data_IF_796259153546
#
_entry.id   IF_796259153546
#
_cell.length_a   1.000
_cell.length_b   1.000
_cell.length_c   1.000
_cell.angle_alpha   90.00
_cell.angle_beta   90.00
_cell.angle_gamma   90.00
#
_symmetry.space_group_name_H-M   'P 1'
#
loop_
_entity.id
_entity.type
_entity.pdbx_description
1 polymer ?
#
# COMPACT_ATOMS: atom_id res chain seq x y z
N UNK A 1 25.33 10.15 -11.17
CA UNK A 1 24.98 9.37 -11.23
C UNK A 1 23.19 9.72 -11.74
N UNK A 2 23.14 9.35 -12.84
CA UNK A 2 21.56 9.30 -13.03
C UNK A 2 20.40 8.72 -12.56
N UNK A 3 19.46 9.63 -11.85
CA UNK A 3 18.91 9.30 -10.93
C UNK A 3 17.36 8.24 -11.69
N UNK A 4 16.87 6.86 -10.95
CA UNK A 4 15.69 6.58 -11.68
C UNK A 4 14.75 7.26 -10.66
N UNK A 5 13.32 7.49 -11.23
CA UNK A 5 12.33 7.74 -10.37
C UNK A 5 11.44 6.94 -10.27
N UNK A 6 10.91 6.73 -9.15
CA UNK A 6 9.88 5.80 -8.90
C UNK A 6 8.67 6.19 -7.93
N UNK A 7 7.21 5.94 -8.76
CA UNK A 7 6.17 6.47 -8.06
C UNK A 7 5.15 4.95 -8.37
N UNK A 8 4.59 4.90 -7.27
CA UNK A 8 3.99 3.60 -7.17
C UNK A 8 2.65 3.32 -8.31
N UNK A 9 2.42 2.73 -9.20
CA UNK A 9 1.83 2.67 -9.80
C UNK A 9 0.37 1.65 -9.64
N UNK A 10 0.64 0.42 -9.14
CA UNK A 10 0.09 -0.52 -8.35
C UNK A 10 0.70 -1.00 -7.26
N UNK A 11 -0.48 -2.01 -6.66
CA UNK A 11 0.05 -2.54 -5.50
C UNK A 11 -0.46 -3.61 -5.13
N UNK A 12 -0.01 -4.79 -5.22
CA UNK A 12 -0.70 -6.47 -4.98
C UNK A 12 -0.61 -6.69 -3.48
N UNK A 13 -1.39 -7.20 -2.68
CA UNK A 13 -1.58 -7.34 -1.62
C UNK A 13 -2.12 -8.51 -1.17
N UNK A 14 -1.28 -9.82 -0.65
CA UNK A 14 -1.37 -11.07 -0.71
C UNK A 14 -1.93 -11.70 0.56
N UNK A 15 -2.75 -12.07 1.00
CA UNK A 15 -3.71 -12.96 2.43
C UNK A 15 -3.97 -14.53 2.26
N UNK A 16 -3.41 -15.34 3.48
CA UNK A 16 -4.20 -16.57 2.86
C UNK A 16 -4.14 -17.19 1.36
N UNK A 17 -4.97 -17.35 0.60
CA UNK A 17 -5.30 -17.79 -0.99
C UNK A 17 -6.15 -16.80 -1.65
N UNK A 18 -5.55 -15.70 -0.99
CA UNK A 18 -6.64 -14.26 -1.44
C UNK A 18 -4.95 -13.35 -2.29
N UNK A 19 -5.55 -12.35 -3.20
CA UNK A 19 -4.90 -11.46 -3.52
C UNK A 19 -5.75 -10.28 -3.91
N UNK A 20 -5.33 -9.16 -3.87
CA UNK A 20 -6.03 -7.86 -4.09
C UNK A 20 -5.09 -6.84 -5.14
N UNK A 21 -5.07 -6.40 -5.52
CA UNK A 21 -4.82 -5.27 -6.77
C UNK A 21 -5.42 -3.84 -6.31
N UNK A 22 -4.66 -2.92 -6.20
CA UNK A 22 -4.89 -1.35 -6.39
C UNK A 22 -4.20 -0.58 -7.24
N UNK A 23 -4.56 -0.15 -8.63
CA UNK A 23 -3.50 0.64 -9.29
C UNK A 23 -4.17 1.81 -9.47
N UNK A 24 -3.57 2.81 -10.21
CA UNK A 24 -3.92 3.87 -11.18
C UNK A 24 -3.69 3.52 -12.71
N UNK A 25 -4.80 4.21 -12.71
CA UNK A 25 -4.73 4.09 -14.60
C UNK A 25 -4.28 5.22 -15.37
N UNK A 26 -3.54 4.66 -16.15
CA UNK A 26 -2.65 6.15 -17.03
C UNK A 26 -3.88 6.74 -17.27
N UNK A 27 -3.15 8.42 -17.62
CA UNK A 27 -4.03 9.55 -18.25
C UNK A 27 -3.61 10.42 -18.57
N UNK A 28 -3.69 11.32 -19.63
CA UNK A 28 -3.03 12.35 -20.45
C UNK A 28 -3.81 13.62 -19.88
N UNK A 29 -4.54 14.11 -19.26
CA UNK A 29 -5.17 15.00 -18.70
C UNK A 29 -5.67 14.57 -16.95
N UNK A 30 -5.83 15.63 -15.84
CA UNK A 30 -5.75 15.19 -14.93
C UNK A 30 -7.25 16.04 -14.50
N UNK A 31 -8.53 15.37 -14.21
CA UNK A 31 -9.49 15.63 -13.21
C UNK A 31 -10.12 15.21 -11.80
N UNK A 32 -9.95 15.40 -11.52
CA UNK A 32 -10.63 15.19 -9.74
C UNK A 32 -11.54 14.20 -10.11
N UNK A 33 -12.81 14.89 -10.64
CA UNK A 33 -13.60 14.29 -10.90
C UNK A 33 -13.53 13.04 -11.72
N UNK A 34 -12.76 12.59 -12.07
CA UNK A 34 -12.65 11.22 -13.01
C UNK A 34 -11.99 10.29 -12.07
N UNK A 35 -12.40 9.46 -12.65
CA UNK A 35 -11.85 7.95 -11.38
C UNK A 35 -10.81 7.14 -12.59
N UNK A 36 -10.06 7.50 -11.93
CA UNK A 36 -8.30 6.72 -12.08
C UNK A 36 -7.80 5.25 -11.50
N UNK A 37 -9.06 4.66 -10.92
CA UNK A 37 -8.52 3.80 -9.77
C UNK A 37 -9.03 2.27 -10.65
N UNK A 38 -8.85 1.44 -10.42
CA UNK A 38 -9.13 0.39 -10.50
C UNK A 38 -8.55 -0.90 -9.26
N UNK A 39 -9.66 -1.96 -8.86
CA UNK A 39 -9.47 -2.63 -8.16
C UNK A 39 -9.30 -4.24 -8.55
N UNK A 40 -9.04 -5.16 -8.19
CA UNK A 40 -9.04 -6.74 -8.39
C UNK A 40 -9.23 -7.04 -6.83
N UNK A 41 -10.20 -8.00 -6.74
CA UNK A 41 -9.92 -9.25 -5.73
C UNK A 41 -9.55 -10.57 -6.62
N UNK A 42 -8.92 -11.48 -6.60
CA UNK A 42 -8.67 -12.61 -6.80
C UNK A 42 -8.21 -12.66 -8.58
N UNK A 43 -8.21 -11.90 -8.84
CA UNK A 43 -7.88 -11.41 -10.11
C UNK A 43 -9.18 -10.68 -11.02
N UNK A 44 -9.93 -10.81 -10.07
CA UNK A 44 -11.79 -10.44 -10.68
C UNK A 44 -11.62 -8.98 -10.49
N UNK A 45 -12.08 -7.92 -11.44
CA UNK A 45 -12.51 -6.77 -11.37
C UNK A 45 -13.37 -6.02 -10.39
N UNK A 46 -13.37 -5.60 -9.28
CA UNK A 46 -14.59 -4.84 -8.34
C UNK A 46 -14.84 -3.82 -9.14
N UNK A 47 -15.96 -3.55 -9.28
CA UNK A 47 -16.88 -2.70 -10.09
C UNK A 47 -17.58 -1.85 -8.55
N UNK A 48 -17.28 -1.02 -7.83
CA UNK A 48 -17.43 -0.02 -7.42
C UNK A 48 -18.51 0.95 -7.81
N UNK A 49 -19.46 1.31 -7.36
CA UNK A 49 -20.16 2.81 -7.83
C UNK A 49 -19.43 4.14 -7.52
N UNK A 50 -19.29 5.09 -7.96
CA UNK A 50 -18.35 5.75 -7.84
C UNK A 50 -19.17 7.25 -6.94
N UNK A 51 -18.94 6.83 -5.83
CA UNK A 51 -19.81 7.30 -4.54
C UNK A 51 -18.81 7.18 -3.27
N UNK A 52 -18.61 8.02 -2.36
CA UNK A 52 -17.95 7.79 -1.16
C UNK A 52 -19.24 7.38 -0.02
N UNK A 53 -18.39 5.83 0.37
CA UNK A 53 -19.02 5.03 1.34
C UNK A 53 -19.42 4.16 0.15
N UNK A 54 -19.41 3.55 -1.23
CA UNK A 54 -19.97 2.62 -1.52
C UNK A 54 -18.74 1.85 -1.47
N UNK A 55 -18.85 0.40 -1.26
CA UNK A 55 -18.17 -0.66 -0.54
C UNK A 55 -18.61 -1.61 -1.05
N UNK A 56 -17.35 -3.00 -1.07
CA UNK A 56 -17.81 -4.35 -1.29
C UNK A 56 -17.02 -4.82 -0.25
N UNK A 57 -17.63 -5.97 0.21
CA UNK A 57 -17.13 -7.15 0.93
C UNK A 57 -17.00 -8.14 0.54
N UNK A 58 -16.12 -9.41 0.52
CA UNK A 58 -15.78 -10.39 -0.03
C UNK A 58 -16.96 -11.59 0.85
N UNK A 59 -17.48 -12.44 -0.32
CA UNK A 59 -18.96 -13.11 0.47
C UNK A 59 -18.10 -14.92 0.97
N UNK A 60 -17.61 -14.44 2.21
CA UNK A 60 -17.49 -15.70 2.91
C UNK A 60 -17.77 -16.88 3.13
N UNK A 61 -17.15 -17.89 2.20
CA UNK A 61 -17.73 -19.39 1.84
C UNK A 61 -17.23 -20.22 3.15
N UNK A 62 -16.28 -19.78 3.72
CA UNK A 62 -15.14 -20.48 4.94
C UNK A 62 -15.46 -19.61 5.91
N UNK A 63 -16.06 -20.13 7.32
CA UNK A 63 -16.22 -19.61 8.29
C UNK A 63 -15.16 -18.82 9.34
N UNK A 64 -14.02 -19.13 8.65
CA UNK A 64 -12.49 -18.99 9.04
C UNK A 64 -11.51 -17.66 8.53
N UNK A 65 -11.79 -17.51 7.33
CA UNK A 65 -11.43 -16.02 6.30
C UNK A 65 -11.70 -14.88 6.61
N UNK A 66 -10.97 -13.88 7.16
CA UNK A 66 -10.58 -12.77 6.95
C UNK A 66 -11.93 -11.86 6.70
N UNK A 67 -12.76 -11.52 7.09
CA UNK A 67 -13.92 -10.74 6.19
C UNK A 67 -13.22 -9.34 5.59
N UNK A 68 -12.93 -9.41 4.25
CA UNK A 68 -12.36 -8.26 3.16
C UNK A 68 -13.21 -7.48 2.87
N UNK A 69 -13.02 -5.71 3.08
CA UNK A 69 -13.83 -5.28 2.79
C UNK A 69 -12.67 -3.78 1.70
N UNK A 70 -14.04 -3.25 0.24
CA UNK A 70 -13.00 -2.35 -0.41
C UNK A 70 -14.28 -1.48 -0.16
N UNK A 71 -13.91 -0.06 0.25
CA UNK A 71 -14.69 1.26 0.40
C UNK A 71 -14.20 1.90 -0.13
N UNK A 72 -14.95 3.57 -0.71
CA UNK A 72 -14.35 4.08 -1.40
C UNK A 72 -14.34 5.30 -0.55
N UNK A 73 -13.40 5.71 0.01
CA UNK A 73 -13.31 7.09 1.25
C UNK A 73 -13.77 8.58 0.06
N UNK A 74 -13.54 8.57 -0.72
CA UNK A 74 -14.60 9.82 -1.87
C UNK A 74 -14.91 9.46 -3.11
N UNK A 75 -15.57 10.35 -4.12
CA UNK A 75 -16.89 10.01 -4.97
C UNK A 75 -15.21 9.04 -5.95
N UNK A 76 -14.10 9.84 -6.36
CA UNK A 76 -13.25 9.48 -7.24
C UNK A 76 -11.99 8.98 -6.59
N UNK A 77 -11.24 8.22 -7.51
CA UNK A 77 -9.58 8.00 -6.59
C UNK A 77 -9.39 7.69 -5.72
N UNK A 78 -10.01 7.46 -4.95
CA UNK A 78 -9.71 7.27 -3.42
C UNK A 78 -10.31 6.04 -2.92
N UNK A 79 -9.77 4.81 -2.18
CA UNK A 79 -10.35 3.69 -1.98
C UNK A 79 -9.61 3.21 -0.15
N UNK A 80 -9.91 2.55 0.62
CA UNK A 80 -9.46 2.09 1.79
C UNK A 80 -9.91 0.32 1.57
N UNK A 81 -8.93 -0.11 1.34
CA UNK A 81 -8.92 -1.69 1.88
C UNK A 81 -8.86 -2.44 2.66
N UNK A 82 -9.51 -2.71 3.54
CA UNK A 82 -9.33 -3.60 4.67
C UNK A 82 -9.05 -5.15 4.93
N UNK A 83 -8.65 -5.74 5.57
CA UNK A 83 -8.68 -6.93 5.79
C UNK A 83 -8.29 -7.37 7.43
N UNK A 84 -9.66 -7.95 7.81
CA UNK A 84 -10.44 -8.07 9.11
C UNK A 84 -8.95 -8.65 9.84
N UNK A 85 -8.47 -7.39 11.27
CA UNK A 85 -7.15 -8.60 11.98
C UNK A 85 -6.04 -8.44 10.81
N UNK A 86 -6.10 -8.11 10.35
CA UNK A 86 -4.42 -8.22 9.33
C UNK A 86 -4.00 -7.14 9.22
N UNK A 87 -4.90 -6.02 8.02
CA UNK A 87 -4.27 -4.82 7.57
C UNK A 87 -5.37 -3.71 7.52
N UNK A 88 -5.29 -2.30 6.87
CA UNK A 88 -6.06 -1.48 6.44
C UNK A 88 -4.93 0.00 5.63
N UNK A 89 -5.37 -0.26 4.33
CA UNK A 89 -4.38 0.23 3.52
C UNK A 89 -5.38 1.10 2.83
N UNK A 90 -4.94 2.98 2.89
CA UNK A 90 -5.71 4.07 2.33
C UNK A 90 -4.97 4.18 1.01
N UNK A 91 -5.68 4.29 -0.02
CA UNK A 91 -4.87 4.24 -1.35
C UNK A 91 -5.62 5.35 -2.17
N UNK A 92 -4.98 6.56 -2.59
CA UNK A 92 -5.42 7.55 -3.71
C UNK A 92 -4.71 7.70 -4.71
N UNK A 93 -5.23 7.93 -6.08
CA UNK A 93 -4.74 8.52 -7.07
C UNK A 93 -4.47 9.56 -7.35
N UNK A 94 -3.29 9.96 -7.37
CA UNK A 94 -3.09 11.49 -7.46
C UNK A 94 -2.05 11.64 -8.80
N UNK A 95 -2.10 13.23 -9.49
CA UNK A 95 -1.35 13.65 -10.32
C UNK A 95 -0.22 14.32 -9.65
N UNK A 96 1.02 13.21 -10.90
CA UNK A 96 2.54 14.11 -10.51
C UNK A 96 2.51 15.65 -10.98
N UNK A 97 2.27 16.51 -9.95
CA UNK A 97 2.24 17.99 -10.34
C UNK A 97 3.59 18.33 -11.06
N UNK A 98 3.57 19.90 -11.67
CA UNK A 98 4.68 20.28 -12.24
C UNK A 98 5.81 20.41 -11.27
N UNK A 99 5.47 20.49 -9.95
CA UNK A 99 6.39 20.70 -8.89
C UNK A 99 7.22 19.94 -8.49
N UNK A 100 6.13 18.39 -8.57
CA UNK A 100 6.91 17.04 -8.15
C UNK A 100 7.71 16.93 -9.42
N UNK A 101 7.39 16.95 -10.60
CA UNK A 101 8.34 16.87 -11.68
C UNK A 101 9.55 17.82 -11.62
N UNK A 102 9.46 18.88 -10.88
CA UNK A 102 10.53 19.45 -11.00
C UNK A 102 11.53 19.60 -10.16
N UNK A 103 10.80 19.08 -8.49
CA UNK A 103 12.12 18.69 -7.63
C UNK A 103 12.43 16.90 -7.89
N UNK A 104 11.87 16.47 -8.68
CA UNK A 104 12.22 14.96 -8.97
C UNK A 104 12.88 14.74 -10.49
N UNK A 105 12.36 15.52 -11.58
CA UNK A 105 12.83 15.68 -12.94
C UNK A 105 12.40 14.31 -13.50
N UNK A 106 10.96 14.25 -13.37
CA UNK A 106 10.14 13.24 -14.36
C UNK A 106 10.11 13.87 -15.53
N UNK A 107 10.42 14.96 -15.92
CA UNK A 107 10.18 15.45 -17.27
C UNK A 107 8.48 15.40 -17.94
N UNK A 108 7.43 15.64 -16.56
CA UNK A 108 6.10 15.56 -17.40
C UNK A 108 5.73 17.13 -17.85
N UNK A 109 5.17 16.84 -19.00
CA UNK A 109 4.85 17.92 -20.07
C UNK A 109 3.26 18.09 -19.89
N UNK A 110 2.66 18.91 -20.43
CA UNK A 110 1.55 19.23 -20.18
C UNK A 110 0.01 18.24 -20.73
N UNK A 111 1.01 17.06 -21.27
CA UNK A 111 -0.29 16.71 -22.30
C UNK A 111 0.25 14.85 -21.59
N UNK A 112 1.39 14.56 -20.37
CA UNK A 112 1.71 13.40 -20.11
C UNK A 112 1.49 13.70 -18.33
N UNK A 113 -0.13 13.79 -17.90
CA UNK A 113 -0.47 13.66 -16.57
C UNK A 113 -0.06 12.37 -16.24
N UNK A 114 0.92 11.67 -15.90
CA UNK A 114 1.36 10.63 -14.90
C UNK A 114 0.68 10.51 -13.49
N UNK A 115 -0.17 9.34 -13.09
CA UNK A 115 -0.77 9.72 -12.44
C UNK A 115 -0.28 8.24 -11.31
N UNK A 116 -0.28 8.22 -9.63
CA UNK A 116 0.25 7.49 -8.90
C UNK A 116 -0.34 7.36 -7.99
N UNK A 117 0.21 6.15 -7.02
CA UNK A 117 -0.80 5.95 -5.65
C UNK A 117 -0.07 6.27 -4.86
N UNK A 118 -0.74 7.45 -4.26
CA UNK A 118 -0.29 7.66 -2.39
C UNK A 118 -1.24 6.74 -1.44
N UNK A 119 -0.64 6.38 -0.99
CA UNK A 119 -0.34 5.00 0.14
C UNK A 119 -0.17 5.72 1.80
N UNK A 120 -1.04 5.03 2.11
CA UNK A 120 -1.17 4.86 3.76
C UNK A 120 -1.51 3.39 4.25
N UNK A 121 -0.54 2.78 5.11
CA UNK A 121 -0.76 1.85 5.58
C UNK A 121 -0.63 1.66 6.91
N UNK A 122 -1.79 0.70 7.07
CA UNK A 122 -1.63 0.33 8.97
C UNK A 122 -1.78 -1.43 8.42
N UNK A 123 -1.16 -1.82 9.95
CA UNK A 123 -0.70 -3.29 9.96
C UNK A 123 -1.26 -3.16 11.83
N UNK A 124 -2.18 -4.48 11.96
CA UNK A 124 -2.71 -4.56 13.12
C UNK A 124 -2.01 -5.88 14.33
N UNK A 125 -2.25 -6.74 13.13
CA UNK A 125 -1.47 -8.31 13.89
C UNK A 125 -0.49 -8.68 13.61
N UNK A 126 0.56 -8.04 13.19
CA UNK A 126 2.55 -8.43 13.06
C UNK A 126 2.99 -9.15 14.14
N UNK A 127 3.30 -10.25 13.68
CA UNK A 127 4.54 -10.88 14.56
C UNK A 127 5.51 -10.27 14.87
N UNK A 128 6.87 -10.76 15.58
CA UNK A 128 8.35 -10.47 16.15
C UNK A 128 9.13 -10.80 14.85
N UNK A 129 8.88 -11.55 13.78
CA UNK A 129 9.18 -11.82 12.50
C UNK A 129 8.77 -10.86 11.36
N UNK A 130 8.35 -9.96 11.23
CA UNK A 130 7.85 -9.02 10.63
C UNK A 130 9.09 -8.30 9.90
N UNK A 131 8.82 -8.65 8.56
CA UNK A 131 9.75 -7.78 7.85
C UNK A 131 9.23 -7.02 6.67
N UNK A 132 10.11 -6.42 5.64
CA UNK A 132 9.88 -5.48 4.80
C UNK A 132 10.43 -4.28 4.35
N UNK A 133 10.16 -3.55 3.48
CA UNK A 133 10.56 -2.08 3.62
C UNK A 133 9.92 -0.92 4.71
N UNK A 134 8.90 -1.19 5.16
CA UNK A 134 7.91 -0.35 5.91
C UNK A 134 7.62 -1.65 7.35
N UNK A 135 7.80 -3.01 6.46
CA UNK A 135 6.75 -4.01 8.12
C UNK A 135 8.26 -3.76 8.84
N UNK A 136 9.61 -3.33 8.54
CA UNK A 136 10.15 -3.67 9.70
C UNK A 136 10.40 -2.22 10.54
N UNK A 137 9.91 -0.92 10.61
CA UNK A 137 9.48 -0.33 11.17
C UNK A 137 8.77 -0.90 12.78
N UNK A 138 7.80 -1.91 12.33
CA UNK A 138 6.74 -2.30 13.10
C UNK A 138 7.28 -3.20 14.34
N UNK A 139 9.01 -3.33 13.88
CA UNK A 139 9.55 -4.25 15.11
C UNK A 139 10.03 -4.25 16.46
N UNK A 140 9.67 -4.46 17.15
CA UNK A 140 10.09 -3.78 18.42
C UNK A 140 12.06 -3.56 18.66
N UNK A 141 12.35 -2.31 18.84
CA UNK A 141 13.66 -2.01 19.12
C UNK A 141 14.05 -1.93 17.64
N UNK A 142 13.22 -1.28 16.54
CA UNK A 142 13.71 -0.67 15.38
C UNK A 142 14.28 0.58 15.42
N UNK A 143 15.29 1.23 15.00
CA UNK A 143 15.75 2.46 14.95
C UNK A 143 15.84 2.76 13.27
N UNK A 144 15.32 3.81 12.89
CA UNK A 144 15.58 4.03 11.28
C UNK A 144 16.80 4.57 11.05
N UNK A 145 17.33 3.89 10.28
CA UNK A 145 19.01 4.44 9.42
C UNK A 145 18.33 6.16 8.62
N UNK A 146 17.25 5.81 8.72
CA UNK A 146 17.35 7.19 7.54
C UNK A 146 16.44 8.47 8.17
N UNK A 147 17.61 9.54 7.88
CA UNK A 147 17.36 11.31 8.29
C UNK A 147 16.17 11.35 8.06
N UNK A 148 14.94 11.96 9.18
CA UNK A 148 14.24 13.11 9.48
C UNK A 148 14.07 13.90 8.58
N UNK A 149 15.39 14.35 8.23
CA UNK A 149 15.51 16.16 7.81
C UNK A 149 15.89 15.69 6.14
N UNK A 150 15.45 14.81 5.85
CA UNK A 150 15.99 14.35 4.13
C UNK A 150 14.96 14.63 3.51
N UNK A 151 14.51 15.74 2.48
CA UNK A 151 13.58 15.67 2.06
C UNK A 151 13.16 14.41 1.41
N UNK A 152 13.85 13.23 0.86
CA UNK A 152 13.31 12.11 0.20
C UNK A 152 14.63 11.27 1.07
N UNK A 153 13.74 10.87 2.49
CA UNK A 153 13.97 9.36 3.03
C UNK A 153 13.83 8.09 2.19
N UNK A 154 14.81 7.69 1.25
CA UNK A 154 15.50 5.87 0.88
C UNK A 154 15.76 5.21 2.33
N UNK A 155 14.72 4.21 2.60
CA UNK A 155 15.37 3.38 3.20
C UNK A 155 15.83 2.08 2.61
N UNK A 156 15.95 1.95 1.60
CA UNK A 156 17.20 0.88 0.73
C UNK A 156 16.21 -0.36 0.38
N UNK A 157 17.01 -1.72 0.58
CA UNK A 157 16.91 -2.94 0.37
C UNK A 157 16.27 -3.14 -1.03
N UNK A 158 16.58 -2.89 -1.86
CA UNK A 158 15.83 -2.68 -3.84
C UNK A 158 16.93 -4.48 -3.92
N UNK A 159 17.97 -4.90 -3.18
CA UNK A 159 18.45 -6.12 -4.00
C UNK A 159 17.72 -7.28 -2.92
N UNK A 160 17.24 -6.81 -1.62
CA UNK A 160 16.96 -7.89 -1.11
C UNK A 160 15.04 -7.95 -0.56
N UNK A 161 14.41 -7.08 -1.84
CA UNK A 161 12.84 -7.20 -1.97
C UNK A 161 12.59 -6.67 -3.55
N UNK A 162 13.37 -6.76 -4.19
CA UNK A 162 12.85 -7.21 -5.48
C UNK A 162 12.34 -8.33 -6.10
N UNK A 163 11.23 -8.38 -6.79
CA UNK A 163 10.56 -9.46 -7.04
C UNK A 163 10.54 -9.15 -8.62
N UNK A 164 10.22 -10.70 -9.21
CA UNK A 164 10.08 -10.84 -10.83
C UNK A 164 8.96 -10.34 -11.10
N UNK A 165 7.84 -10.16 -10.41
CA UNK A 165 6.73 -9.50 -11.30
C UNK A 165 6.04 -8.83 -10.16
N UNK A 166 4.93 -7.96 -9.74
CA UNK A 166 3.60 -7.22 -9.22
C UNK A 166 3.22 -8.70 -8.35
N UNK A 167 3.16 -9.90 -8.87
CA UNK A 167 2.59 -10.87 -8.43
C UNK A 167 3.45 -11.81 -7.65
N UNK A 168 4.17 -12.13 -8.00
CA UNK A 168 5.88 -12.97 -7.15
C UNK A 168 6.39 -12.64 -6.32
N UNK A 169 6.12 -13.89 -5.22
CA UNK A 169 6.43 -13.12 -3.66
C UNK A 169 7.62 -13.73 -3.69
N UNK A 170 8.89 -13.77 -4.40
CA UNK A 170 9.81 -14.23 -4.56
C UNK A 170 11.20 -13.76 -4.36
N UNK A 171 11.09 -12.27 -3.66
CA UNK A 171 12.36 -11.63 -3.00
C UNK A 171 13.29 -12.59 -1.89
N UNK A 172 14.15 -11.52 -2.02
CA UNK A 172 15.08 -12.62 -1.07
C UNK A 172 14.86 -12.06 0.67
N UNK A 173 14.15 -11.03 0.96
CA UNK A 173 13.37 -11.48 2.61
C UNK A 173 12.23 -11.91 2.44
N UNK A 174 11.44 -12.72 1.39
CA UNK A 174 10.26 -12.83 1.42
C UNK A 174 9.83 -14.38 2.41
N UNK A 175 8.82 -14.12 2.95
CA UNK A 175 8.40 -14.96 4.00
C UNK A 175 6.81 -15.64 4.20
N UNK A 176 6.13 -15.10 2.77
CA UNK A 176 4.97 -15.08 2.38
C UNK A 176 5.14 -16.60 1.64
N UNK A 177 4.28 -18.05 2.79
CA UNK A 177 4.06 -18.80 2.09
C UNK A 177 2.25 -18.87 2.19
N UNK A 178 2.12 -19.23 0.52
CA UNK A 178 0.80 -19.27 0.13
C UNK A 178 -0.28 -20.29 1.11
N UNK A 179 -1.10 -20.39 0.90
CA UNK A 179 -1.79 -22.24 1.38
C UNK A 179 -1.40 -23.25 0.73
N UNK A 180 -0.35 -22.91 0.01
CA UNK A 180 -0.09 -24.36 -1.07
C UNK A 180 1.33 -24.91 0.33
N UNK A 181 1.57 -24.30 1.36
CA UNK A 181 2.41 -24.60 2.39
C UNK A 181 1.92 -24.48 3.86
N UNK A 182 1.28 -25.63 4.29
CA UNK A 182 1.10 -25.82 5.64
C UNK A 182 2.11 -25.53 6.99
N UNK A 183 1.63 -24.84 7.70
CA UNK A 183 2.66 -24.67 8.88
C UNK A 183 2.87 -23.57 9.76
N UNK A 184 1.75 -23.62 10.80
CA UNK A 184 1.45 -22.47 11.07
C UNK A 184 2.45 -21.19 11.90
N UNK A 185 1.76 -20.62 12.60
CA UNK A 185 2.41 -19.75 13.76
C UNK A 185 1.43 -18.81 14.31
N UNK A 186 -0.21 -18.69 15.24
CA UNK A 186 -0.53 -18.12 15.94
C UNK A 186 0.35 -17.05 16.46
N UNK A 187 0.67 -15.50 16.22
CA UNK A 187 1.74 -14.94 16.79
C UNK A 187 0.92 -13.78 17.60
N UNK A 188 0.92 -13.87 19.21
CA UNK A 188 0.37 -13.30 20.62
C UNK A 188 0.49 -12.12 19.98
N UNK A 189 -0.42 -11.06 20.10
CA UNK A 189 -0.09 -9.56 19.90
C UNK A 189 0.43 -8.56 20.55
N UNK A 190 1.69 -8.42 20.06
CA UNK A 190 2.88 -7.31 21.12
C UNK A 190 2.14 -6.30 20.98
N UNK A 191 1.77 -5.80 22.47
CA UNK A 191 1.67 -4.42 22.58
C UNK A 191 2.63 -3.27 22.87
N UNK A 192 2.90 -2.94 21.87
CA UNK A 192 3.84 -1.79 21.51
C UNK A 192 3.66 -0.42 22.46
N UNK A 193 4.48 0.13 22.99
CA UNK A 193 3.51 1.35 23.52
C UNK A 193 3.63 2.61 22.01
N UNK A 194 2.36 3.42 22.68
CA UNK A 194 2.26 4.68 21.45
C UNK A 194 3.24 5.47 21.28
N UNK A 195 3.99 5.11 20.00
CA UNK A 195 5.09 6.19 20.01
C UNK A 195 3.84 7.83 19.47
N UNK A 196 4.09 8.67 19.93
CA UNK A 196 3.56 10.21 19.93
C UNK A 196 4.61 10.77 18.67
N UNK A 197 3.75 10.60 17.11
CA UNK A 197 4.30 11.45 16.29
C UNK A 197 3.41 13.04 16.38
N UNK A 198 3.31 13.79 16.54
CA UNK A 198 2.67 15.00 16.05
C UNK A 198 2.81 15.47 14.90
N UNK A 199 1.65 15.00 14.18
CA UNK A 199 0.85 15.00 12.94
C UNK A 199 -0.89 14.42 13.07
N UNK A 200 -1.58 15.16 13.91
CA UNK A 200 -2.96 15.55 13.42
C UNK A 200 -3.89 14.08 12.65
N UNK A 201 -3.34 12.77 12.93
CA UNK A 201 -4.19 11.59 12.90
C UNK A 201 -3.54 11.04 14.14
N UNK A 202 -4.53 10.94 15.02
CA UNK A 202 -4.20 9.84 16.57
C UNK A 202 -4.51 8.23 16.13
N UNK A 203 -3.02 7.72 16.11
CA UNK A 203 -3.01 6.18 15.76
C UNK A 203 -1.65 5.90 15.42
N UNK A 204 -1.22 4.55 15.29
CA UNK A 204 -0.11 4.14 15.16
C UNK A 204 0.19 3.64 13.31
N UNK A 205 0.73 5.12 12.62
CA UNK A 205 0.42 4.32 11.18
C UNK A 205 2.09 4.90 10.60
N UNK A 206 2.53 4.62 9.04
CA UNK A 206 3.40 5.30 8.68
C UNK A 206 2.43 5.88 7.45
N UNK A 207 2.95 7.15 7.27
CA UNK A 207 2.11 8.06 6.20
C UNK A 207 3.07 8.33 5.19
N UNK A 208 3.42 8.23 4.00
CA UNK A 208 4.13 8.75 2.78
C UNK A 208 3.28 10.27 2.73
N UNK A 209 3.88 10.90 3.21
CA UNK A 209 3.69 12.41 3.40
C UNK A 209 4.85 13.18 1.99
N UNK A 210 4.33 13.91 0.83
CA UNK A 210 4.61 14.73 0.25
C UNK A 210 5.88 15.47 0.54
#
# INVERSE_FOLDING_TARGET
MTRDFTWVQSIAIFFDSHRITVGALKTSTWDDSVDRLYVTFDGEPLLLPERQGASWESGTTAATAPRTSVTRSADANSVVVEVEGKLRIAAKVVPITKEDSRIHNYGVTSDDCLAHLDLGFRFDALSGDVNGVLGQTYKAGYVSPVSVSAKMAVMGGEREFETSSLFAPDCKAARFVGSAGGGGATAEGIYLPSLKCESGIEGRGVVCKR
#
